data_IF_252533723906
#
_entry.id   IF_252533723906
#
_cell.length_a   1.000
_cell.length_b   1.000
_cell.length_c   1.000
_cell.angle_alpha   90.00
_cell.angle_beta   90.00
_cell.angle_gamma   90.00
#
_symmetry.space_group_name_H-M   'P 1'
#
loop_
_entity.id
_entity.type
_entity.pdbx_description
1 polymer ?
#
# COMPACT_ATOMS: atom_id res chain seq x y z
N UNK A 1 1.16 18.97 56.13
CA UNK A 1 1.95 19.58 54.72
C UNK A 1 3.03 18.70 53.83
N UNK A 2 4.25 18.01 54.81
CA UNK A 2 4.73 16.61 54.23
C UNK A 2 4.39 15.67 53.50
N UNK A 3 3.11 15.24 54.39
CA UNK A 3 2.65 14.16 53.35
C UNK A 3 1.83 14.31 51.89
N UNK A 4 1.38 15.49 51.92
CA UNK A 4 0.81 16.08 50.44
C UNK A 4 1.61 16.30 49.60
N UNK A 5 2.74 17.04 49.75
CA UNK A 5 4.17 17.44 49.35
C UNK A 5 4.55 15.36 48.21
N UNK A 6 4.41 14.79 49.20
CA UNK A 6 5.19 13.21 48.97
C UNK A 6 3.81 12.67 47.95
N UNK A 7 2.71 12.74 47.83
CA UNK A 7 1.42 11.89 47.22
C UNK A 7 1.55 13.25 45.96
N UNK A 8 2.04 14.12 46.07
CA UNK A 8 2.12 15.40 44.51
C UNK A 8 3.14 14.49 43.63
N UNK A 9 4.39 14.50 44.26
CA UNK A 9 5.66 13.92 43.53
C UNK A 9 5.59 12.63 43.29
N UNK A 10 4.32 11.61 43.64
CA UNK A 10 4.21 10.64 43.47
C UNK A 10 3.15 10.69 41.88
N UNK A 11 2.23 11.24 41.90
CA UNK A 11 1.41 11.97 41.08
C UNK A 11 1.82 12.28 40.10
N UNK A 12 3.23 13.21 40.15
CA UNK A 12 3.99 13.90 38.93
C UNK A 12 4.88 12.87 38.14
N UNK A 13 5.55 11.78 39.33
CA UNK A 13 6.12 10.48 38.99
C UNK A 13 5.45 9.48 37.50
N UNK A 14 4.29 9.13 38.11
CA UNK A 14 3.17 8.36 37.80
C UNK A 14 3.00 9.15 36.01
N UNK A 15 2.94 10.31 35.97
CA UNK A 15 2.71 11.10 34.68
C UNK A 15 3.73 11.57 33.83
N UNK A 16 5.25 11.39 34.39
CA UNK A 16 6.21 11.47 33.71
C UNK A 16 7.37 10.07 33.08
N UNK A 17 6.37 9.34 33.92
CA UNK A 17 6.23 7.26 33.31
C UNK A 17 5.78 7.06 31.81
N UNK A 18 4.53 7.86 31.95
CA UNK A 18 3.35 7.57 30.92
C UNK A 18 4.05 8.52 29.52
N UNK A 19 4.96 9.54 30.00
CA UNK A 19 5.43 10.47 28.80
C UNK A 19 6.66 9.56 27.94
N UNK A 20 7.38 8.60 28.27
CA UNK A 20 8.51 8.01 27.91
C UNK A 20 8.09 6.78 27.08
N UNK A 21 6.52 6.42 27.05
CA UNK A 21 6.01 5.40 26.07
C UNK A 21 5.94 6.11 24.57
N UNK A 22 6.45 7.03 24.34
CA UNK A 22 6.30 6.65 22.46
C UNK A 22 6.96 5.38 22.04
N UNK A 23 6.04 4.55 22.13
CA UNK A 23 6.58 3.35 21.09
C UNK A 23 6.88 4.41 19.21
N UNK A 24 8.44 4.12 19.18
CA UNK A 24 8.81 4.40 18.49
C UNK A 24 8.65 3.32 17.33
N UNK A 25 7.97 3.70 16.00
CA UNK A 25 7.17 3.02 15.32
C UNK A 25 8.42 1.92 14.75
N UNK A 26 8.29 1.27 14.81
CA UNK A 26 9.55 -0.18 13.81
C UNK A 26 9.63 0.95 12.37
N UNK A 27 10.72 1.65 12.63
CA UNK A 27 11.25 2.25 11.31
C UNK A 27 11.55 1.01 9.74
N UNK A 28 11.87 -0.20 10.78
CA UNK A 28 12.10 -1.57 9.82
C UNK A 28 10.97 -2.02 8.83
N UNK A 29 9.94 -1.97 9.67
CA UNK A 29 8.55 -2.35 8.32
C UNK A 29 8.86 -1.31 7.09
N UNK A 30 8.88 -0.12 7.26
CA UNK A 30 9.13 1.17 6.32
C UNK A 30 10.36 0.80 5.20
N UNK A 31 10.95 -0.19 5.74
CA UNK A 31 12.30 -0.20 4.57
C UNK A 31 12.01 -1.21 3.24
N UNK A 32 12.49 -0.46 2.52
CA UNK A 32 12.58 -0.86 1.28
C UNK A 32 13.28 -2.34 1.01
N UNK A 33 13.65 -3.39 1.96
CA UNK A 33 14.11 -4.42 1.95
C UNK A 33 12.79 -5.22 2.55
N UNK A 34 12.00 -4.93 3.29
CA UNK A 34 10.73 -5.11 3.82
C UNK A 34 10.00 -6.36 2.70
N UNK A 35 9.21 -7.31 3.31
CA UNK A 35 7.82 -7.57 2.86
C UNK A 35 6.96 -6.82 2.65
N UNK A 36 5.95 -6.79 1.70
CA UNK A 36 4.54 -6.67 1.76
C UNK A 36 3.88 -8.33 1.60
N UNK A 37 2.85 -7.12 2.37
CA UNK A 37 1.68 -8.65 2.51
C UNK A 37 0.05 -8.42 2.06
N UNK A 38 -0.13 -9.30 1.49
CA UNK A 38 -1.65 -9.22 0.77
C UNK A 38 -2.52 -8.59 1.24
N UNK A 39 -3.53 -8.11 1.12
CA UNK A 39 -4.89 -7.57 2.17
C UNK A 39 -5.52 -7.70 1.04
N UNK A 40 -6.70 -8.63 1.59
CA UNK A 40 -7.99 -9.17 1.29
C UNK A 40 -8.96 -8.20 0.91
N UNK A 41 -9.32 -7.02 2.02
CA UNK A 41 -9.91 -6.06 1.87
C UNK A 41 -10.06 -5.26 1.06
N UNK A 42 -8.86 -4.80 0.82
CA UNK A 42 -8.42 -3.72 -0.22
C UNK A 42 -7.88 -4.15 -2.09
N UNK A 43 -7.79 -5.58 -1.91
CA UNK A 43 -6.98 -6.43 -2.48
C UNK A 43 -5.78 -5.66 -3.08
N UNK A 44 -4.62 -5.32 -2.42
CA UNK A 44 -4.01 -4.76 -2.51
C UNK A 44 -2.27 -5.25 -1.40
N UNK A 45 -1.63 -5.27 -1.57
CA UNK A 45 0.19 -5.09 -1.00
C UNK A 45 0.27 -3.93 -0.58
N UNK A 46 -0.65 -2.71 -0.68
CA UNK A 46 0.30 -1.98 -0.24
C UNK A 46 -0.24 -1.17 1.28
N UNK A 47 -1.11 -1.77 1.57
CA UNK A 47 -1.94 -1.18 2.99
C UNK A 47 -0.88 -1.32 4.18
N UNK A 48 0.31 -0.80 3.82
CA UNK A 48 1.66 -0.75 4.63
C UNK A 48 1.47 0.35 5.69
N UNK A 49 2.52 0.76 6.68
CA UNK A 49 2.37 1.90 7.41
C UNK A 49 2.74 2.88 6.55
N UNK A 50 1.88 4.71 7.16
CA UNK A 50 1.64 5.63 6.74
C UNK A 50 3.00 6.31 6.17
N UNK A 51 4.37 5.87 6.79
CA UNK A 51 5.78 6.45 6.36
C UNK A 51 6.22 5.35 5.42
N UNK A 52 5.32 4.15 5.13
CA UNK A 52 6.47 3.70 3.74
C UNK A 52 6.37 4.50 2.36
N UNK A 53 6.79 4.43 1.49
CA UNK A 53 6.91 4.92 -0.06
C UNK A 53 5.45 4.34 -0.73
N UNK A 54 5.43 3.22 -0.49
CA UNK A 54 4.81 2.40 -0.93
C UNK A 54 3.05 2.54 -0.38
N UNK A 55 2.66 3.06 0.45
CA UNK A 55 1.43 3.05 1.14
C UNK A 55 0.51 4.01 -0.02
N UNK A 56 -0.31 2.88 0.12
CA UNK A 56 -1.33 3.40 -0.50
C UNK A 56 -1.36 3.32 -2.29
N UNK A 57 -0.25 2.73 -2.76
CA UNK A 57 0.26 2.80 -4.32
C UNK A 57 0.04 1.75 -5.13
N UNK A 58 -0.98 0.63 -4.61
CA UNK A 58 -1.71 0.01 -4.77
C UNK A 58 -2.56 -0.36 -5.99
N UNK A 59 -2.79 -1.07 -6.43
CA UNK A 59 -3.89 -1.07 -7.98
C UNK A 59 -4.35 -2.65 -7.45
N UNK A 60 -5.77 -2.78 -7.48
CA UNK A 60 -6.43 -3.94 -7.19
C UNK A 60 -6.35 -4.84 -8.00
N UNK A 61 -6.53 -4.51 -8.92
CA UNK A 61 -5.75 -5.52 -10.60
C UNK A 61 -4.29 -5.45 -10.69
N UNK A 62 -3.48 -5.05 -11.25
CA UNK A 62 -2.58 -5.35 -11.26
C UNK A 62 -1.64 -6.28 -10.23
N UNK A 63 -1.83 -5.89 -8.26
CA UNK A 63 -1.64 -6.80 -7.53
C UNK A 63 -2.51 -7.85 -7.19
N UNK A 64 -3.53 -8.39 -7.68
CA UNK A 64 -4.47 -9.07 -7.95
C UNK A 64 -3.65 -10.50 -9.31
N UNK A 65 -3.12 -9.83 -10.10
CA UNK A 65 -2.16 -10.28 -11.19
C UNK A 65 -0.89 -11.08 -10.63
N UNK A 66 -0.23 -9.69 -9.70
CA UNK A 66 0.75 -10.17 -9.20
C UNK A 66 0.44 -11.59 -7.94
N UNK A 67 -0.62 -11.26 -7.03
CA UNK A 67 -0.97 -12.40 -6.42
C UNK A 67 -0.92 -13.59 -7.50
N UNK A 68 -1.42 -13.63 -8.23
CA UNK A 68 -1.85 -15.19 -8.81
C UNK A 68 -0.32 -16.06 -9.86
N UNK A 69 0.10 -14.84 -9.89
CA UNK A 69 1.72 -15.02 -10.32
C UNK A 69 2.55 -15.65 -8.83
N UNK A 70 2.55 -14.68 -7.95
CA UNK A 70 3.74 -15.18 -6.78
C UNK A 70 2.77 -16.75 -6.23
N UNK A 71 1.43 -17.29 -5.87
CA UNK A 71 1.14 -18.19 -6.34
C UNK A 71 0.73 -19.54 -7.28
N UNK A 72 0.57 -19.24 -8.26
CA UNK A 72 0.99 -20.38 -9.34
C UNK A 72 2.14 -20.68 -9.96
N UNK A 73 2.61 -19.49 -9.41
CA UNK A 73 4.36 -19.40 -10.15
C UNK A 73 4.00 -19.24 -11.60
N UNK A 74 3.09 -18.82 -12.75
CA UNK A 74 2.51 -18.39 -13.99
C UNK A 74 2.31 -17.43 -14.12
N UNK A 75 2.54 -16.59 -14.90
CA UNK A 75 1.63 -15.50 -15.53
C UNK A 75 0.21 -15.71 -16.36
N UNK A 76 -0.80 -14.98 -16.04
CA UNK A 76 -1.95 -14.75 -16.80
C UNK A 76 -1.70 -14.08 -18.06
N UNK A 77 -2.31 -15.15 -18.99
CA UNK A 77 -2.36 -14.92 -20.43
C UNK A 77 -3.06 -13.43 -20.76
N UNK A 78 -2.63 -12.74 -22.12
CA UNK A 78 -3.25 -11.09 -21.93
C UNK A 78 -4.77 -11.30 -22.15
N UNK A 79 -5.24 -12.54 -22.88
CA UNK A 79 -6.95 -12.87 -22.32
C UNK A 79 -7.68 -12.22 -21.39
N UNK A 80 -6.82 -12.97 -20.70
CA UNK A 80 -7.32 -13.41 -19.13
C UNK A 80 -7.15 -11.81 -18.39
N UNK A 81 -5.94 -11.11 -18.90
CA UNK A 81 -5.93 -10.02 -18.34
C UNK A 81 -6.57 -8.77 -18.81
N UNK A 82 -7.38 -8.97 -19.53
CA UNK A 82 -8.40 -8.06 -20.11
C UNK A 82 -9.78 -8.47 -19.83
N UNK A 83 -9.77 -9.79 -19.57
CA UNK A 83 -10.84 -10.39 -18.77
C UNK A 83 -11.49 -9.69 -17.69
N UNK A 84 -10.57 -9.96 -16.80
CA UNK A 84 -10.15 -9.20 -15.83
C UNK A 84 -10.27 -7.38 -15.56
N UNK A 85 -9.53 -7.07 -16.20
CA UNK A 85 -9.64 -5.05 -16.42
C UNK A 85 -11.01 -4.59 -16.81
N UNK A 86 -12.05 -5.46 -17.30
CA UNK A 86 -13.14 -5.03 -17.39
C UNK A 86 -14.28 -5.43 -16.49
N UNK A 87 -13.99 -6.32 -15.42
CA UNK A 87 -14.59 -6.86 -14.30
C UNK A 87 -13.72 -5.72 -13.18
N UNK A 88 -12.79 -5.50 -13.37
CA UNK A 88 -12.37 -4.72 -12.04
C UNK A 88 -12.42 -2.85 -12.45
N UNK A 89 -12.65 -2.51 -13.83
CA UNK A 89 -13.34 -1.06 -13.57
C UNK A 89 -14.93 -0.61 -13.05
N UNK A 90 -15.16 -2.22 -12.94
CA UNK A 90 -16.90 -2.06 -12.48
C UNK A 90 -16.94 -2.24 -11.13
N UNK A 91 -16.10 -2.69 -10.67
CA UNK A 91 -15.72 -2.89 -9.11
C UNK A 91 -15.07 -1.75 -8.72
N UNK A 92 -14.35 -1.32 -9.30
CA UNK A 92 -13.13 0.18 -9.07
C UNK A 92 -14.43 1.03 -8.84
N UNK A 93 -15.59 1.30 -9.80
CA UNK A 93 -16.59 2.29 -9.80
C UNK A 93 -17.36 2.22 -8.50
N UNK A 94 -18.11 0.54 -8.05
CA UNK A 94 -18.56 0.94 -7.00
C UNK A 94 -17.80 1.12 -5.34
N UNK A 95 -16.65 0.69 -5.77
CA UNK A 95 -16.09 0.94 -4.30
C UNK A 95 -15.35 2.88 -4.60
N UNK A 96 -15.52 3.28 -5.37
CA UNK A 96 -15.16 5.12 -5.50
C UNK A 96 -16.41 5.35 -4.76
N UNK A 97 -17.47 4.95 -4.85
CA UNK A 97 -18.98 5.60 -4.65
C UNK A 97 -19.61 5.36 -3.60
N UNK A 98 -19.07 4.39 -3.02
CA UNK A 98 -19.78 3.78 -1.87
C UNK A 98 -19.03 3.24 -0.90
N UNK A 99 -19.25 2.50 0.09
CA UNK A 99 -18.09 1.99 1.77
C UNK A 99 -17.90 0.93 1.35
N UNK A 100 -18.25 0.35 0.11
CA UNK A 100 -18.62 -1.24 -0.17
C UNK A 100 -16.48 -1.32 -0.53
N UNK A 101 -15.60 -2.36 0.24
CA UNK A 101 -14.63 -2.45 -0.09
C UNK A 101 -14.93 -3.53 -1.27
N UNK A 102 -13.55 -4.03 -1.82
CA UNK A 102 -13.10 -5.03 -2.69
C UNK A 102 -13.11 -6.70 -1.84
N UNK A 103 -12.72 -6.86 -0.72
CA UNK A 103 -13.19 -8.13 0.07
C UNK A 103 -14.69 -7.90 0.26
N UNK A 104 -15.46 -6.92 0.35
CA UNK A 104 -16.84 -7.56 0.68
C UNK A 104 -16.98 -7.61 -0.66
N UNK A 105 -16.72 -6.88 -1.66
CA UNK A 105 -17.99 -7.06 -2.77
C UNK A 105 -17.06 -8.88 -3.26
N UNK A 106 -15.93 -9.06 -3.03
CA UNK A 106 -15.68 -10.48 -3.40
C UNK A 106 -16.70 -11.79 -2.36
N UNK A 107 -17.04 -11.56 -2.04
CA UNK A 107 -17.93 -12.14 -0.65
C UNK A 107 -19.12 -12.31 -1.22
N UNK A 108 -20.04 -11.31 -1.85
CA UNK A 108 -20.76 -11.71 -3.07
C UNK A 108 -21.51 -12.61 -3.49
N UNK A 109 -22.26 -13.12 -4.13
CA UNK A 109 -22.98 -13.95 -4.56
C UNK A 109 -23.20 -13.15 -5.60
N UNK A 110 -23.35 -14.05 -7.00
CA UNK A 110 -23.44 -12.76 -8.20
C UNK A 110 -24.89 -12.23 -8.53
N UNK A 111 -25.73 -12.73 -7.52
CA UNK A 111 -27.09 -12.12 -7.38
C UNK A 111 -26.56 -10.90 -6.66
N UNK A 112 -25.98 -11.13 -5.74
CA UNK A 112 -25.79 -9.64 -5.39
C UNK A 112 -24.78 -8.66 -5.29
N UNK A 113 -24.05 -9.18 -6.16
CA UNK A 113 -23.33 -8.45 -7.68
C UNK A 113 -23.94 -7.66 -8.34
N UNK A 114 -25.10 -8.31 -8.87
CA UNK A 114 -26.01 -7.64 -10.12
C UNK A 114 -26.52 -6.48 -9.38
N UNK A 115 -27.38 -6.70 -8.24
CA UNK A 115 -27.82 -5.94 -7.70
C UNK A 115 -27.06 -4.77 -7.15
N UNK A 116 -26.12 -4.88 -6.65
CA UNK A 116 -25.15 -3.37 -6.36
C UNK A 116 -24.92 -3.02 -7.62
N UNK A 117 -24.78 -3.49 -8.96
CA UNK A 117 -23.85 -2.66 -10.18
C UNK A 117 -25.30 -2.11 -10.64
N UNK A 118 -26.60 -3.08 -10.73
CA UNK A 118 -27.73 -2.00 -11.03
C UNK A 118 -27.99 -1.08 -10.45
N UNK A 119 -27.52 -0.98 -9.27
CA UNK A 119 -27.96 0.65 -8.58
C UNK A 119 -27.06 1.34 -8.67
N UNK A 120 -25.90 1.32 -9.52
CA UNK A 120 -25.44 2.11 -10.33
C UNK A 120 -25.37 2.38 -11.69
N UNK A 121 -26.59 1.57 -12.51
CA UNK A 121 -26.97 1.02 -13.89
C UNK A 121 -25.41 0.96 -14.73
N UNK A 122 -24.71 0.08 -14.08
CA UNK A 122 -23.78 -0.97 -14.66
C UNK A 122 -24.62 -1.88 -15.12
N UNK A 123 -24.50 -2.60 -16.26
CA UNK A 123 -24.35 -4.02 -16.89
C UNK A 123 -23.45 -4.76 -16.85
N UNK A 124 -24.11 -6.16 -16.16
CA UNK A 124 -23.09 -6.80 -15.55
C UNK A 124 -23.36 -8.17 -17.04
N UNK A 125 -22.33 -8.43 -17.84
CA UNK A 125 -22.24 -9.13 -18.68
C UNK A 125 -22.58 -10.76 -18.88
N UNK A 126 -22.36 -12.01 -19.39
CA UNK A 126 -22.21 -13.41 -18.51
C UNK A 126 -20.62 -13.75 -18.94
N UNK A 127 -19.85 -12.56 -19.29
CA UNK A 127 -17.90 -12.55 -19.17
C UNK A 127 -17.96 -11.94 -17.97
N UNK A 128 -18.66 -11.57 -17.16
CA UNK A 128 -18.31 -10.59 -15.41
C UNK A 128 -18.68 -11.72 -14.80
N UNK A 129 -19.95 -12.73 -14.93
CA UNK A 129 -20.39 -13.49 -13.95
C UNK A 129 -19.02 -14.78 -14.08
N UNK A 130 -18.79 -15.30 -15.30
CA UNK A 130 -17.49 -15.88 -15.49
C UNK A 130 -16.29 -15.53 -14.51
N UNK A 131 -15.73 -14.83 -15.20
CA UNK A 131 -14.72 -13.76 -14.21
C UNK A 131 -14.71 -13.41 -12.81
N UNK A 132 -16.02 -12.86 -12.69
CA UNK A 132 -16.21 -12.73 -11.39
C UNK A 132 -16.24 -13.99 -9.77
N UNK A 133 -17.16 -15.04 -10.48
CA UNK A 133 -17.05 -16.28 -10.19
C UNK A 133 -15.29 -17.22 -10.18
N UNK A 134 -14.75 -16.93 -11.10
CA UNK A 134 -12.72 -17.28 -11.01
C UNK A 134 -12.20 -16.37 -10.46
N UNK A 135 -12.64 -14.95 -10.08
CA UNK A 135 -11.59 -14.28 -9.13
C UNK A 135 -12.10 -15.18 -7.48
N UNK A 136 -13.44 -14.81 -7.78
CA UNK A 136 -13.47 -15.44 -6.22
C UNK A 136 -13.33 -17.08 -5.50
N UNK A 137 -13.35 -17.58 -6.65
CA UNK A 137 -12.41 -18.77 -6.23
C UNK A 137 -11.02 -19.07 -6.13
N UNK A 138 -10.61 -18.23 -7.06
CA UNK A 138 -8.74 -18.35 -6.48
C UNK A 138 -8.45 -17.53 -5.51
N UNK A 139 -9.17 -16.28 -5.15
CA UNK A 139 -8.55 -15.62 -3.86
C UNK A 139 -9.27 -16.41 -2.65
N UNK A 140 -10.41 -17.50 -3.05
CA UNK A 140 -11.22 -18.52 -1.69
C UNK A 140 -9.66 -19.95 -2.09
N UNK A 141 -9.18 -19.91 -2.84
CA UNK A 141 -8.11 -21.27 -3.02
C UNK A 141 -6.98 -20.51 -1.98
N UNK A 142 -6.50 -19.50 -2.83
CA UNK A 142 -4.75 -18.44 -2.63
C UNK A 142 -4.95 -18.46 -0.64
N UNK A 143 -6.35 -18.24 -0.18
CA UNK A 143 -6.71 -18.25 0.99
C UNK A 143 -6.83 -19.24 2.28
N UNK A 144 -7.22 -20.30 1.34
CA UNK A 144 -7.72 -21.28 2.53
C UNK A 144 -6.54 -22.52 2.14
N UNK A 145 -5.16 -21.87 1.67
CA UNK A 145 -3.82 -22.99 1.84
C UNK A 145 -3.26 -22.98 2.97
N UNK A 146 -3.58 -23.61 4.07
CA UNK A 146 -3.33 -23.28 5.39
C UNK A 146 -1.56 -22.72 5.60
N UNK A 147 -0.80 -22.33 4.63
CA UNK A 147 0.41 -22.22 4.84
C UNK A 147 0.43 -20.98 4.14
N UNK A 148 0.83 -19.67 5.47
CA UNK A 148 1.45 -18.18 5.03
C UNK A 148 0.68 -16.99 4.26
N UNK A 149 1.02 -16.31 5.01
CA UNK A 149 0.42 -14.66 4.61
C UNK A 149 0.75 -14.43 3.59
N UNK A 150 0.40 -14.22 2.27
CA UNK A 150 1.21 -14.36 1.13
C UNK A 150 2.03 -12.96 0.72
N UNK A 151 3.42 -13.29 0.49
CA UNK A 151 3.80 -11.98 0.53
C UNK A 151 5.15 -12.15 -0.32
N UNK A 152 5.49 -10.75 -0.81
CA UNK A 152 6.31 -10.10 -2.12
C UNK A 152 7.38 -9.15 -1.28
N UNK A 153 8.39 -9.46 -1.76
CA UNK A 153 9.52 -8.45 -1.28
C UNK A 153 9.25 -7.23 -2.03
N UNK A 154 9.34 -6.02 -1.36
CA UNK A 154 9.14 -4.71 -1.80
C UNK A 154 9.67 -4.55 -3.44
N UNK A 155 11.31 -4.39 -3.25
CA UNK A 155 11.80 -4.33 -4.67
C UNK A 155 11.47 -5.40 -5.42
N UNK A 156 10.75 -6.98 -5.62
CA UNK A 156 10.09 -7.17 -6.22
C UNK A 156 8.66 -7.07 -7.07
N UNK A 157 8.12 -6.37 -5.87
CA UNK A 157 6.39 -5.42 -6.34
C UNK A 157 6.81 -4.95 -7.16
N UNK A 158 7.78 -3.42 -7.22
CA UNK A 158 7.89 -2.52 -8.19
C UNK A 158 8.72 -2.98 -9.14
N UNK A 159 9.30 -3.91 -9.20
CA UNK A 159 9.94 -4.61 -10.41
C UNK A 159 8.63 -5.21 -11.35
N UNK A 160 7.90 -5.56 -10.86
CA UNK A 160 6.81 -6.80 -11.27
C UNK A 160 5.63 -5.47 -11.95
N UNK A 161 5.24 -4.57 -10.86
CA UNK A 161 4.74 -3.45 -11.64
C UNK A 161 4.74 -2.70 -12.29
N UNK A 162 6.02 -2.23 -12.57
CA UNK A 162 6.81 -1.88 -13.79
C UNK A 162 6.90 -2.38 -15.07
N UNK A 163 7.13 -3.70 -14.77
CA UNK A 163 7.62 -4.98 -15.74
C UNK A 163 9.13 -5.04 -15.88
N UNK A 164 9.63 -3.93 -15.38
CA UNK A 164 11.18 -3.52 -15.67
C UNK A 164 12.53 -4.77 -14.42
N UNK A 165 13.46 -4.46 -14.29
CA UNK A 165 14.41 -4.63 -13.02
C UNK A 165 15.17 -3.78 -13.35
N UNK A 166 15.26 -4.01 -11.69
CA UNK A 166 15.75 -2.48 -10.83
C UNK A 166 17.59 -2.80 -10.61
N UNK A 167 18.19 -1.71 -11.18
CA UNK A 167 19.79 -1.87 -10.83
C UNK A 167 20.08 -1.32 -9.66
N UNK A 168 21.34 -1.87 -8.83
CA UNK A 168 21.65 -1.66 -7.55
C UNK A 168 21.62 -0.46 -7.33
N UNK A 169 21.65 0.74 -8.40
CA UNK A 169 21.38 2.01 -7.69
C UNK A 169 20.28 2.18 -8.05
N UNK A 170 19.50 1.71 -8.72
CA UNK A 170 17.46 2.24 -8.64
C UNK A 170 17.46 1.74 -6.90
N UNK A 171 17.77 0.96 -6.54
CA UNK A 171 17.38 0.64 -5.16
C UNK A 171 17.81 1.37 -3.80
N UNK A 172 19.10 1.29 -4.36
CA UNK A 172 19.84 2.48 -3.40
C UNK A 172 19.34 3.63 -3.31
N UNK A 173 18.62 4.10 -4.83
CA UNK A 173 18.02 5.81 -4.47
C UNK A 173 16.68 5.38 -3.50
N UNK A 174 15.96 4.35 -3.76
CA UNK A 174 14.69 3.54 -3.24
C UNK A 174 15.14 4.32 -1.74
N UNK A 175 15.78 3.21 -1.47
CA UNK A 175 16.55 3.00 -0.01
C UNK A 175 16.34 4.72 0.73
N UNK A 176 17.39 5.42 -0.39
CA UNK A 176 17.40 7.09 -0.11
C UNK A 176 15.91 7.80 0.27
N UNK A 177 14.89 7.46 -1.02
CA UNK A 177 13.56 8.37 -0.70
C UNK A 177 13.00 7.99 0.40
N UNK A 178 12.98 6.41 1.01
CA UNK A 178 12.23 5.52 2.03
C UNK A 178 12.62 6.79 3.22
N UNK A 179 13.86 6.25 3.17
CA UNK A 179 14.61 7.45 4.61
C UNK A 179 14.09 9.04 4.57
N UNK A 180 14.21 10.26 3.73
CA UNK A 180 13.76 10.99 3.84
C UNK A 180 12.27 11.29 3.77
N UNK A 181 11.30 10.29 3.05
CA UNK A 181 9.78 10.45 2.85
C UNK A 181 9.53 9.98 4.70
N UNK A 182 10.44 8.83 5.09
CA UNK A 182 9.70 8.99 6.57
C UNK A 182 10.08 9.57 7.47
N UNK A 183 11.10 10.81 7.35
CA UNK A 183 11.50 11.77 8.28
C UNK A 183 10.61 13.00 8.08
N UNK A 184 10.12 12.96 6.84
CA UNK A 184 8.54 13.88 6.30
C UNK A 184 8.04 13.42 7.42
N UNK A 185 7.23 12.52 7.26
CA UNK A 185 6.15 12.16 7.51
C UNK A 185 6.05 12.04 9.28
N UNK A 186 7.70 11.60 9.39
CA UNK A 186 7.34 12.15 11.03
C UNK A 186 7.13 12.60 11.73
N UNK A 187 7.64 14.23 10.79
CA UNK A 187 6.97 15.56 11.22
C UNK A 187 5.74 15.92 10.42
N UNK A 188 5.30 15.57 10.08
CA UNK A 188 4.06 15.65 9.42
C UNK A 188 2.73 14.58 8.85
N UNK A 189 2.47 14.07 9.29
CA UNK A 189 1.55 12.87 9.39
C UNK A 189 0.41 12.64 8.18
N UNK A 190 0.32 14.26 7.51
CA UNK A 190 -1.04 14.54 6.37
C UNK A 190 0.09 14.26 5.08
N UNK A 191 1.44 14.42 5.20
CA UNK A 191 2.50 14.38 3.90
C UNK A 191 2.19 12.77 3.12
N UNK A 192 1.77 12.67 1.58
CA UNK A 192 1.26 11.82 1.12
C UNK A 192 2.38 12.09 -0.20
N UNK A 193 3.94 10.97 -0.65
CA UNK A 193 4.59 11.45 -1.29
C UNK A 193 4.02 11.37 -2.74
N UNK A 194 2.60 11.01 -3.24
CA UNK A 194 2.42 10.69 -4.60
C UNK A 194 1.19 12.28 -4.55
N UNK A 195 0.83 13.13 -3.65
CA UNK A 195 0.04 14.10 -3.58
C UNK A 195 0.96 15.08 -4.26
N UNK A 196 2.31 15.06 -4.14
CA UNK A 196 2.94 16.47 -4.11
C UNK A 196 4.44 16.31 -5.23
N UNK A 197 4.63 17.25 -6.20
CA UNK A 197 5.53 17.22 -6.99
C UNK A 197 7.01 16.85 -6.06
N UNK A 198 7.69 16.69 -6.67
CA UNK A 198 9.42 15.97 -6.20
C UNK A 198 10.11 17.70 -5.82
N UNK A 199 9.81 18.84 -6.60
CA UNK A 199 9.87 19.79 -5.84
C UNK A 199 9.48 20.28 -4.72
N UNK A 200 7.78 19.90 -4.47
CA UNK A 200 7.12 19.79 -3.32
C UNK A 200 7.84 19.45 -2.14
N UNK A 201 8.05 17.94 -2.32
CA UNK A 201 8.63 17.11 -1.62
C UNK A 201 10.35 17.46 -1.47
N UNK A 202 11.01 18.24 -2.08
CA UNK A 202 12.52 18.73 -1.47
C UNK A 202 12.13 20.44 -0.58
N UNK A 203 10.80 20.65 -0.96
CA UNK A 203 11.04 22.07 0.05
C UNK A 203 10.60 21.56 0.82
N UNK A 204 9.62 20.88 1.37
CA UNK A 204 9.43 20.56 2.65
C UNK A 204 10.03 19.90 3.58
N UNK A 205 11.12 19.11 2.76
CA UNK A 205 12.77 18.57 3.74
C UNK A 205 13.43 19.90 4.18
N UNK A 206 13.60 20.49 2.92
CA UNK A 206 14.59 22.06 3.28
C UNK A 206 14.09 22.92 4.65
N UNK A 207 12.37 22.63 4.22
CA UNK A 207 11.69 23.66 5.61
C UNK A 207 12.15 22.98 6.66
N UNK A 208 12.71 22.24 7.05
CA UNK A 208 13.25 21.41 8.35
C UNK A 208 14.50 21.88 8.72
N UNK A 209 15.15 22.96 8.08
CA UNK A 209 16.91 23.70 7.89
C UNK A 209 17.79 22.72 7.59
N UNK A 210 17.56 21.60 6.42
CA UNK A 210 18.63 20.96 6.45
C UNK A 210 18.95 21.89 5.20
N UNK A 211 19.94 21.19 4.34
CA UNK A 211 20.33 21.41 3.07
C UNK A 211 20.51 20.21 2.28
N UNK A 212 19.62 19.67 1.23
CA UNK A 212 20.16 18.86 0.50
C UNK A 212 21.30 18.86 -0.71
N UNK A 213 22.27 18.29 -0.93
CA UNK A 213 23.53 18.10 -1.98
C UNK A 213 22.54 17.71 -3.43
N UNK A 214 23.20 18.75 -4.94
CA UNK A 214 22.15 18.46 -6.08
C UNK A 214 22.65 16.69 -6.85
N UNK A 215 23.79 16.01 -5.77
CA UNK A 215 23.74 14.73 -6.52
C UNK A 215 22.65 13.81 -5.63
N UNK A 216 22.35 14.51 -3.87
CA UNK A 216 21.26 13.80 -3.82
C UNK A 216 19.87 13.79 -4.22
N UNK A 217 19.76 14.84 -4.80
CA UNK A 217 18.45 15.58 -5.45
C UNK A 217 18.64 14.90 -6.79
N UNK A 218 19.18 14.23 -7.24
CA UNK A 218 19.81 13.93 -8.57
C UNK A 218 19.24 12.21 -8.24
N UNK A 219 19.62 12.05 -7.02
CA UNK A 219 19.09 10.36 -6.70
C UNK A 219 17.86 10.47 -6.13
N UNK A 220 17.10 11.24 -5.43
CA UNK A 220 16.01 11.23 -4.72
C UNK A 220 14.69 11.45 -6.53
N UNK A 221 15.13 12.27 -7.16
CA UNK A 221 14.43 12.73 -8.04
C UNK A 221 14.29 11.21 -9.04
N UNK A 222 15.82 10.14 -8.87
CA UNK A 222 15.28 9.14 -9.95
C UNK A 222 14.53 8.08 -9.36
N UNK A 223 14.48 7.94 -8.03
CA UNK A 223 13.42 7.20 -7.17
C UNK A 223 12.15 7.31 -6.82
N UNK A 224 11.75 8.66 -7.37
CA UNK A 224 10.55 9.35 -6.95
C UNK A 224 9.82 9.19 -8.54
N UNK A 225 10.56 9.06 -9.51
CA UNK A 225 10.58 9.01 -10.47
C UNK A 225 9.52 7.35 -11.14
N UNK A 226 10.65 6.83 -10.02
CA UNK A 226 10.01 5.18 -10.07
C UNK A 226 8.51 4.84 -9.15
N UNK A 227 8.61 5.64 -8.07
CA UNK A 227 7.04 5.35 -7.48
C UNK A 227 6.54 6.13 -7.79
N UNK A 228 6.55 7.04 -8.55
CA UNK A 228 5.22 7.98 -9.67
C UNK A 228 4.73 6.76 -11.13
N UNK A 229 5.76 6.29 -11.13
CA UNK A 229 5.08 5.42 -12.40
C UNK A 229 4.69 4.26 -11.93
N UNK A 230 4.09 4.10 -10.62
CA UNK A 230 3.63 2.40 -9.98
C UNK A 230 2.07 3.15 -10.57
#
# INVERSE_FOLDING_TARGET
MRKLYMTLISLFMVFLLFGCAMEDIPLSEASIYSNLTYDYDTLTFTETLPLDILYQSGDPLDDFIILYKVYYGTSMTSEEVIAYESLFEKLNYVTAYSSITYGQLTSYSTEQLSVVLEGYSIELTLNDVIIFNDLKTTLHEIRGSDEIDISIGKIAYIEQRLSVSLSENDIFHLDLLQSYYAEIRQSNDSFLLRDYSFEDFITHYESSGRVISEDTKNKLFSAYTIINSL
#
